data_IF_398921129196
#
_entry.id   IF_398921129196
#
_cell.length_a   1.000
_cell.length_b   1.000
_cell.length_c   1.000
_cell.angle_alpha   90.00
_cell.angle_beta   90.00
_cell.angle_gamma   90.00
#
_symmetry.space_group_name_H-M   'P 1'
#
loop_
_entity.id
_entity.type
_entity.pdbx_description
1 polymer ?
#
# COMPACT_ATOMS: atom_id res chain seq x y z
N UNK A 1 -9.69 -15.87 7.17
CA UNK A 1 -10.59 -17.04 7.55
C UNK A 1 -11.58 -17.30 5.94
N UNK A 2 -12.68 -16.17 5.61
CA UNK A 2 -13.51 -17.01 4.13
C UNK A 2 -12.16 -17.91 3.38
N UNK A 3 -10.95 -16.85 2.94
CA UNK A 3 -10.17 -17.52 1.65
C UNK A 3 -10.05 -18.75 2.18
N UNK A 4 -9.27 -19.20 3.61
CA UNK A 4 -8.86 -20.40 3.81
C UNK A 4 -9.89 -21.55 4.41
N UNK A 5 -11.02 -21.11 4.43
CA UNK A 5 -12.04 -21.75 5.01
C UNK A 5 -12.27 -22.58 3.30
N UNK A 6 -12.68 -21.97 2.42
CA UNK A 6 -12.88 -22.13 0.77
C UNK A 6 -11.51 -23.39 0.35
N UNK A 7 -10.66 -22.81 0.84
CA UNK A 7 -9.58 -23.80 0.43
C UNK A 7 -9.60 -25.07 1.18
N UNK A 8 -10.20 -25.07 3.05
CA UNK A 8 -10.69 -26.10 3.63
C UNK A 8 -11.99 -27.10 3.11
N UNK A 9 -12.88 -26.40 2.28
CA UNK A 9 -13.91 -27.01 2.03
C UNK A 9 -13.66 -28.14 0.51
N UNK A 10 -12.75 -27.30 -0.17
CA UNK A 10 -12.17 -28.00 -1.60
C UNK A 10 -10.79 -28.70 -1.75
N UNK A 11 -10.15 -28.59 -0.35
CA UNK A 11 -8.97 -29.72 0.05
C UNK A 11 -8.60 -29.84 1.29
N UNK A 12 -7.63 -31.15 1.98
CA UNK A 12 -7.56 -31.19 3.10
C UNK A 12 -6.89 -30.55 4.02
N UNK A 13 -6.86 -30.84 5.24
CA UNK A 13 -6.21 -29.58 6.35
C UNK A 13 -4.96 -28.98 5.93
N UNK A 14 -4.39 -29.33 5.79
CA UNK A 14 -2.75 -28.98 5.48
C UNK A 14 -2.51 -27.47 4.52
N UNK A 15 -3.89 -27.80 3.46
CA UNK A 15 -3.75 -26.21 2.87
C UNK A 15 -4.50 -25.37 3.63
N UNK A 16 -5.44 -25.12 4.39
CA UNK A 16 -5.80 -24.48 5.60
C UNK A 16 -5.12 -24.00 6.31
N UNK A 17 -3.67 -24.00 6.66
CA UNK A 17 -3.12 -24.33 7.36
C UNK A 17 -1.94 -22.84 6.77
N UNK A 18 -1.63 -23.27 5.17
CA UNK A 18 -0.95 -22.76 4.83
C UNK A 18 -1.42 -21.42 4.29
N UNK A 19 -3.16 -21.31 4.11
CA UNK A 19 -3.73 -20.22 4.05
C UNK A 19 -3.91 -19.44 5.33
N UNK A 20 -4.37 -19.18 6.34
CA UNK A 20 -3.55 -19.24 7.34
C UNK A 20 -2.22 -17.89 7.16
N UNK A 21 -1.38 -18.60 7.14
CA UNK A 21 -0.13 -18.18 7.23
C UNK A 21 0.25 -17.50 6.51
N UNK A 22 0.14 -17.72 4.96
CA UNK A 22 -0.06 -16.12 4.20
C UNK A 22 -1.01 -15.25 4.49
N UNK A 23 -2.00 -15.55 4.98
CA UNK A 23 -2.97 -13.84 5.13
C UNK A 23 -2.39 -13.37 6.43
N UNK A 24 -1.55 -14.35 7.34
CA UNK A 24 -1.01 -13.27 8.80
C UNK A 24 0.12 -12.43 8.27
N UNK A 25 1.24 -13.35 6.91
CA UNK A 25 1.94 -12.36 6.63
C UNK A 25 1.75 -11.61 5.25
N UNK A 26 0.46 -11.50 4.96
CA UNK A 26 0.10 -10.56 4.22
C UNK A 26 -0.28 -8.89 5.26
N UNK A 27 -1.45 -9.50 6.19
CA UNK A 27 -1.85 -8.79 6.99
C UNK A 27 -0.01 -7.78 8.06
N UNK A 28 0.62 -8.65 8.53
CA UNK A 28 1.83 -8.29 8.78
C UNK A 28 2.82 -7.61 7.69
N UNK A 29 2.96 -7.94 6.82
CA UNK A 29 3.53 -6.75 5.54
C UNK A 29 2.44 -5.23 5.56
N UNK A 30 1.51 -5.48 5.33
CA UNK A 30 0.90 -4.43 4.64
C UNK A 30 1.19 -3.33 5.89
N UNK A 31 0.79 -3.97 7.37
CA UNK A 31 0.76 -3.07 8.45
C UNK A 31 2.56 -2.15 8.72
N UNK A 32 3.52 -3.27 8.98
CA UNK A 32 4.78 -2.39 8.23
C UNK A 32 4.74 -1.75 7.09
N UNK A 33 4.54 -1.76 6.00
CA UNK A 33 4.37 -0.44 4.88
C UNK A 33 4.06 0.33 4.69
N UNK A 34 2.86 0.81 5.51
CA UNK A 34 2.19 1.39 5.74
C UNK A 34 3.01 2.87 6.93
N UNK A 35 3.38 1.73 7.92
CA UNK A 35 4.12 2.59 8.91
C UNK A 35 5.29 2.47 8.49
N UNK A 36 6.10 2.57 7.26
CA UNK A 36 6.54 3.38 6.88
C UNK A 36 6.73 4.06 5.79
N UNK A 37 5.96 3.89 5.66
CA UNK A 37 5.22 5.17 4.22
C UNK A 37 5.00 5.97 5.04
N UNK A 38 3.95 6.26 5.92
CA UNK A 38 3.55 6.96 6.66
C UNK A 38 4.78 8.01 7.32
N UNK A 39 5.66 7.44 8.15
CA UNK A 39 6.81 8.45 8.53
C UNK A 39 7.39 8.70 7.91
N UNK A 40 7.86 8.05 6.16
CA UNK A 40 8.69 8.81 4.98
C UNK A 40 7.21 10.13 4.81
N UNK A 41 6.61 9.85 4.63
CA UNK A 41 5.37 11.23 3.85
C UNK A 41 5.88 12.38 5.47
N UNK A 42 5.53 12.06 6.89
CA UNK A 42 5.98 12.83 7.50
C UNK A 42 6.78 13.40 8.02
N UNK A 43 8.53 12.83 7.51
CA UNK A 43 9.70 13.40 7.09
C UNK A 43 9.61 14.50 6.34
N UNK A 44 8.79 13.85 4.84
CA UNK A 44 8.82 14.78 3.65
C UNK A 44 8.50 16.22 4.18
N UNK A 45 7.83 16.46 4.99
CA UNK A 45 7.16 17.63 5.07
C UNK A 45 7.94 18.47 5.54
N UNK A 46 9.16 18.25 6.19
CA UNK A 46 10.33 19.24 6.53
C UNK A 46 11.18 19.89 4.97
N UNK A 47 10.77 19.53 3.72
CA UNK A 47 11.27 19.59 3.24
C UNK A 47 10.37 20.83 2.53
N UNK A 48 8.85 20.62 3.01
CA UNK A 48 8.11 21.46 2.48
C UNK A 48 8.37 23.25 3.48
N UNK A 49 8.74 22.71 4.55
CA UNK A 49 8.80 23.90 5.54
C UNK A 49 10.01 24.49 5.43
N UNK A 50 11.03 23.85 5.49
CA UNK A 50 12.76 24.83 5.27
C UNK A 50 13.44 24.89 3.73
N UNK A 51 12.07 24.46 2.81
CA UNK A 51 13.37 24.66 1.42
C UNK A 51 13.73 23.49 1.01
N UNK A 52 14.28 22.98 -0.24
CA UNK A 52 15.09 21.93 -0.87
C UNK A 52 16.27 22.52 -0.73
N UNK A 53 17.17 23.04 0.03
CA UNK A 53 18.18 23.25 0.17
C UNK A 53 18.79 23.04 1.80
N UNK A 54 18.25 22.39 2.67
CA UNK A 54 18.84 22.07 3.93
C UNK A 54 18.42 20.61 3.77
N UNK A 55 19.19 20.28 4.63
CA UNK A 55 19.36 18.81 4.60
C UNK A 55 18.43 18.53 5.91
N UNK A 56 17.48 17.47 5.86
CA UNK A 56 16.29 17.59 6.55
C UNK A 56 16.60 16.05 7.48
N UNK A 57 17.77 16.34 8.39
CA UNK A 57 17.69 15.04 9.45
C UNK A 57 16.55 14.97 10.50
N UNK A 58 15.50 14.53 9.64
CA UNK A 58 14.22 14.04 10.67
C UNK A 58 13.99 12.75 11.42
N UNK A 59 14.38 12.57 12.36
CA UNK A 59 14.24 11.35 13.25
C UNK A 59 13.10 10.29 13.01
N UNK A 60 12.91 9.39 11.80
CA UNK A 60 11.69 8.45 11.20
C UNK A 60 11.10 7.77 12.38
N UNK A 61 11.87 7.15 13.14
CA UNK A 61 11.84 6.20 14.31
C UNK A 61 10.32 6.81 15.06
N UNK A 62 10.34 8.44 15.61
CA UNK A 62 9.84 9.33 16.09
C UNK A 62 8.20 9.05 15.77
N UNK A 63 8.06 9.28 14.44
CA UNK A 63 6.93 8.97 13.42
C UNK A 63 6.33 7.54 13.59
N UNK A 64 7.11 6.68 13.36
CA UNK A 64 6.95 5.59 13.21
C UNK A 64 5.85 4.77 14.82
N UNK A 65 6.88 5.34 15.71
CA UNK A 65 6.38 5.38 17.36
C UNK A 65 4.63 6.10 17.17
N UNK A 66 4.73 7.08 16.97
CA UNK A 66 3.56 8.10 17.13
C UNK A 66 2.04 6.93 16.29
N UNK A 67 2.53 7.17 15.12
CA UNK A 67 1.73 5.81 14.58
C UNK A 67 1.19 4.92 14.45
N UNK A 68 1.76 4.04 15.65
CA UNK A 68 1.76 2.83 15.94
C UNK A 68 0.63 3.23 17.50
N UNK A 69 0.99 4.63 18.04
CA UNK A 69 0.42 4.89 19.63
C UNK A 69 -1.25 5.24 18.92
N UNK A 70 -1.77 5.77 17.78
CA UNK A 70 -2.76 5.74 16.92
C UNK A 70 -3.64 4.84 16.55
N UNK A 71 -2.71 3.89 15.74
CA UNK A 71 -3.51 2.32 15.60
C UNK A 71 -3.60 1.97 16.72
N UNK A 72 -2.93 2.05 18.01
CA UNK A 72 -3.68 0.94 19.29
C UNK A 72 -4.78 1.96 19.77
N UNK A 73 -4.83 3.11 19.54
CA UNK A 73 -6.39 3.88 20.04
C UNK A 73 -7.52 3.64 19.03
N UNK A 74 -7.22 3.80 17.77
CA UNK A 74 -8.03 3.44 16.53
C UNK A 74 -8.56 2.25 16.70
N UNK A 75 -7.90 0.90 17.05
CA UNK A 75 -8.16 -0.78 17.19
C UNK A 75 -9.34 -0.34 19.07
N UNK A 76 -9.23 0.09 19.54
CA UNK A 76 -9.82 0.50 20.60
C UNK A 76 -11.28 0.99 20.34
N UNK A 77 -11.31 1.26 19.14
CA UNK A 77 -13.07 2.18 18.65
C UNK A 77 -13.89 1.13 18.21
N UNK A 78 -14.88 0.88 18.95
CA UNK A 78 -15.64 -0.41 18.53
C UNK A 78 -17.34 -0.17 17.68
N UNK A 79 -17.43 1.55 17.62
CA UNK A 79 -18.37 2.32 17.44
C UNK A 79 -18.42 2.03 15.65
N UNK A 80 -19.22 1.55 15.00
CA UNK A 80 -19.46 1.50 13.88
C UNK A 80 -19.71 2.74 13.19
N UNK A 81 -20.57 3.90 14.27
CA UNK A 81 -20.48 5.42 13.29
C UNK A 81 -19.22 6.24 12.66
N UNK A 82 -18.50 5.61 13.89
CA UNK A 82 -16.49 6.65 13.52
C UNK A 82 -15.91 5.45 12.72
N UNK A 83 -16.26 4.59 12.48
CA UNK A 83 -15.80 3.97 10.92
C UNK A 83 -15.68 3.87 9.64
N UNK A 84 -17.60 4.65 9.69
CA UNK A 84 -18.15 5.27 8.69
C UNK A 84 -17.25 6.32 8.02
N UNK A 85 -16.77 7.18 9.16
CA UNK A 85 -15.75 8.85 8.56
C UNK A 85 -14.29 8.45 8.40
N UNK A 86 -14.06 7.59 8.90
CA UNK A 86 -12.89 7.00 8.03
C UNK A 86 -12.59 6.30 6.87
N UNK A 87 -14.21 5.96 6.14
CA UNK A 87 -14.19 5.48 4.98
C UNK A 87 -14.33 6.44 3.96
N UNK A 88 -14.85 7.26 4.29
CA UNK A 88 -15.48 8.54 3.57
C UNK A 88 -13.96 9.51 3.31
N UNK A 89 -13.33 9.35 4.69
CA UNK A 89 -11.92 10.54 4.54
C UNK A 89 -10.69 9.29 3.70
N UNK A 90 -11.02 7.85 3.53
CA UNK A 90 -10.44 7.15 2.65
C UNK A 90 -10.82 7.21 1.08
N UNK A 91 -12.04 7.42 0.93
CA UNK A 91 -12.44 7.12 -0.15
C UNK A 91 -11.85 8.91 -0.93
N UNK A 92 -12.16 10.03 -0.31
CA UNK A 92 -11.53 10.97 -0.87
C UNK A 92 -9.98 11.04 -0.54
N UNK A 93 -9.43 10.59 -0.11
CA UNK A 93 -8.00 10.72 -0.18
C UNK A 93 -7.82 9.73 -1.31
N UNK A 94 -8.27 8.71 -1.94
CA UNK A 94 -7.87 7.42 -3.20
C UNK A 94 -8.36 8.57 -4.21
N UNK A 95 -9.66 9.29 -4.39
CA UNK A 95 -9.94 9.93 -5.87
C UNK A 95 -8.60 11.21 -5.89
N UNK A 96 -7.92 12.13 -4.11
CA UNK A 96 -6.96 12.68 -4.55
C UNK A 96 -5.65 12.37 -4.73
N UNK A 97 -5.11 10.88 -4.51
CA UNK A 97 -3.95 10.61 -4.93
C UNK A 97 -4.23 10.09 -6.39
N UNK A 98 -5.30 9.33 -7.03
CA UNK A 98 -5.59 9.23 -8.45
C UNK A 98 -5.23 10.71 -9.30
N UNK A 99 -6.24 11.50 -9.02
CA UNK A 99 -5.68 12.94 -9.61
C UNK A 99 -4.56 13.32 -9.82
N UNK A 100 -3.96 13.45 -8.48
CA UNK A 100 -2.72 13.82 -8.78
C UNK A 100 -1.79 13.02 -9.38
N UNK A 101 -1.88 11.35 -9.32
CA UNK A 101 -1.40 11.08 -10.21
C UNK A 101 -1.05 11.36 -11.83
N UNK A 102 -2.53 11.30 -12.48
CA UNK A 102 -3.20 11.60 -13.50
C UNK A 102 -2.71 12.86 -13.87
N UNK A 103 -2.74 14.00 -13.14
CA UNK A 103 -2.19 15.34 -13.40
C UNK A 103 -0.78 15.53 -13.58
N UNK A 104 0.01 14.45 -12.77
CA UNK A 104 1.66 14.35 -12.71
C UNK A 104 1.85 13.49 -14.32
N UNK A 105 1.48 12.33 -14.59
CA UNK A 105 1.31 11.69 -16.00
C UNK A 105 1.02 12.55 -17.29
N UNK A 106 -0.30 13.18 -17.39
CA UNK A 106 -0.57 14.15 -18.50
C UNK A 106 0.36 15.38 -18.37
N UNK A 107 0.88 15.84 -16.75
CA UNK A 107 1.98 17.41 -17.38
C UNK A 107 3.27 16.81 -17.80
N UNK A 108 3.45 15.80 -17.90
CA UNK A 108 5.06 15.05 -18.26
C UNK A 108 4.72 14.25 -19.52
N UNK A 109 4.18 14.11 -20.20
CA UNK A 109 3.12 13.69 -21.48
C UNK A 109 3.24 15.09 -22.40
N UNK A 110 2.58 16.17 -21.60
CA UNK A 110 2.61 17.76 -22.29
C UNK A 110 3.86 18.53 -22.33
N UNK A 111 4.83 17.73 -21.30
CA UNK A 111 6.24 18.82 -21.42
C UNK A 111 6.96 18.51 -23.01
N UNK A 112 6.55 17.23 -23.77
CA UNK A 112 7.11 17.43 -24.72
C UNK A 112 8.95 16.64 -24.48
N UNK A 113 9.43 16.40 -23.65
CA UNK A 113 10.68 15.95 -23.08
C UNK A 113 10.26 13.89 -23.22
N UNK A 114 10.53 13.65 -24.92
CA UNK A 114 10.38 12.28 -24.48
C UNK A 114 11.39 11.88 -23.46
N UNK A 115 10.58 10.83 -22.49
CA UNK A 115 11.51 10.56 -21.74
C UNK A 115 12.32 9.56 -22.39
N UNK A 116 13.71 9.61 -22.22
CA UNK A 116 14.00 7.79 -22.90
C UNK A 116 13.31 6.89 -22.00
N UNK A 117 12.28 6.29 -22.22
CA UNK A 117 11.61 5.51 -22.17
C UNK A 117 11.44 4.54 -23.77
N UNK A 118 12.90 4.06 -23.54
CA UNK A 118 12.85 2.66 -24.11
C UNK A 118 12.07 1.57 -24.27
N UNK A 119 11.32 0.84 -25.58
CA UNK A 119 10.52 0.25 -25.48
C UNK A 119 11.23 -1.35 -24.35
N UNK A 120 12.32 -1.35 -24.52
CA UNK A 120 13.37 -2.10 -23.87
C UNK A 120 14.13 -1.61 -22.26
N UNK A 121 13.48 -0.52 -22.54
CA UNK A 121 14.10 0.38 -20.63
C UNK A 121 15.36 1.53 -20.97
N UNK A 122 15.74 2.05 -19.85
CA UNK A 122 16.75 2.69 -20.15
C UNK A 122 18.16 1.44 -19.98
N UNK A 123 18.78 2.11 -21.43
CA UNK A 123 19.89 1.26 -21.79
C UNK A 123 21.38 1.09 -20.37
N UNK A 124 21.32 -0.18 -20.10
CA UNK A 124 22.57 0.21 -19.11
C UNK A 124 24.10 0.77 -19.56
N UNK A 125 24.31 1.60 -19.01
CA UNK A 125 25.66 2.74 -19.41
C UNK A 125 25.38 4.31 -19.25
N UNK A 126 24.13 4.96 -19.74
CA UNK A 126 24.40 6.02 -19.73
C UNK A 126 24.29 7.18 -18.97
N UNK A 127 23.67 6.49 -17.83
CA UNK A 127 23.19 7.40 -16.39
C UNK A 127 23.53 6.23 -15.40
N UNK A 128 24.88 5.85 -15.70
CA UNK A 128 25.49 5.26 -14.01
C UNK A 128 24.85 4.11 -13.30
N UNK A 129 23.55 3.68 -13.92
CA UNK A 129 22.59 2.40 -13.18
C UNK A 129 23.43 0.93 -13.26
N UNK A 130 23.50 0.01 -12.49
CA UNK A 130 24.09 -1.37 -12.38
C UNK A 130 22.98 -2.27 -12.78
N UNK A 131 23.07 -3.18 -13.84
CA UNK A 131 22.26 -4.69 -13.53
C UNK A 131 21.80 -5.10 -12.52
N UNK A 132 22.54 -4.96 -11.74
CA UNK A 132 22.06 -5.21 -10.44
C UNK A 132 20.96 -4.56 -9.18
N UNK A 133 21.22 -3.47 -9.97
CA UNK A 133 20.28 -2.09 -9.41
C UNK A 133 18.93 -2.06 -10.53
N UNK A 134 19.10 -2.84 -11.53
CA UNK A 134 18.01 -2.30 -12.98
C UNK A 134 17.03 -3.62 -12.39
N UNK A 135 17.67 -4.62 -11.71
CA UNK A 135 16.97 -5.61 -11.12
C UNK A 135 16.03 -5.40 -10.00
N UNK A 136 16.84 -4.87 -9.04
CA UNK A 136 16.62 -4.47 -7.49
C UNK A 136 15.49 -3.61 -8.06
N UNK A 137 15.12 -2.80 -8.89
CA UNK A 137 13.80 -1.57 -8.94
C UNK A 137 12.88 -2.66 -9.49
N UNK A 138 13.30 -3.30 -10.36
CA UNK A 138 12.21 -3.98 -10.87
C UNK A 138 10.92 -5.03 -10.15
N UNK A 139 12.19 -5.63 -9.04
CA UNK A 139 11.39 -5.97 -7.96
C UNK A 139 10.90 -5.14 -7.07
N UNK A 140 11.29 -4.17 -6.46
CA UNK A 140 10.65 -2.99 -5.45
C UNK A 140 9.66 -2.15 -6.49
N UNK A 141 9.42 -2.47 -7.81
CA UNK A 141 8.07 -1.77 -8.56
C UNK A 141 7.35 -3.09 -8.21
N UNK A 142 7.25 -4.67 -8.50
CA UNK A 142 6.22 -5.56 -8.13
C UNK A 142 6.29 -5.84 -6.83
N UNK A 143 6.94 -5.01 -5.94
CA UNK A 143 6.56 -5.71 -4.55
C UNK A 143 5.50 -4.05 -4.72
N UNK A 144 5.55 -3.12 -4.90
CA UNK A 144 4.81 -2.04 -4.71
C UNK A 144 3.53 -2.79 -5.22
N UNK A 145 3.47 -3.45 -6.41
CA UNK A 145 1.72 -3.78 -6.45
C UNK A 145 1.61 -4.44 -5.99
N UNK A 146 2.19 -5.18 -5.35
CA UNK A 146 1.87 -6.52 -5.09
C UNK A 146 1.12 -6.29 -3.25
N UNK A 147 2.14 -5.05 -2.36
CA UNK A 147 1.40 -4.45 -1.66
C UNK A 147 0.51 -3.58 -1.85
N UNK A 148 0.23 -3.05 -3.35
CA UNK A 148 -1.19 -2.27 -3.58
C UNK A 148 -2.19 -3.22 -3.45
N UNK A 149 -2.22 -3.96 -3.99
CA UNK A 149 -3.65 -5.63 -3.98
C UNK A 149 -3.94 -6.15 -2.89
N UNK A 150 -3.06 -5.93 -1.60
CA UNK A 150 -3.25 -6.93 -0.59
C UNK A 150 -4.19 -6.81 0.56
N UNK A 151 -5.02 -5.10 0.03
CA UNK A 151 -6.37 -4.81 0.53
C UNK A 151 -7.14 -5.97 -0.05
N UNK A 152 -7.57 -6.41 -1.09
CA UNK A 152 -8.55 -7.11 -1.53
C UNK A 152 -9.00 -8.09 -0.59
N UNK A 153 -7.58 -8.93 -0.23
CA UNK A 153 -7.83 -10.19 0.43
C UNK A 153 -8.91 -9.40 2.17
N UNK A 154 -8.59 -8.27 2.23
CA UNK A 154 -9.69 -8.03 3.52
C UNK A 154 -10.79 -7.11 3.16
N UNK A 155 -10.87 -6.63 1.91
CA UNK A 155 -12.51 -6.57 1.65
C UNK A 155 -13.65 -7.74 1.48
N UNK A 156 -13.10 -8.47 0.86
CA UNK A 156 -13.60 -9.99 0.63
C UNK A 156 -14.01 -10.38 1.63
N UNK A 157 -13.69 -10.14 3.31
CA UNK A 157 -13.69 -10.85 4.65
C UNK A 157 -15.24 -10.10 4.97
N UNK A 158 -14.71 -8.64 4.91
CA UNK A 158 -15.88 -7.34 5.30
C UNK A 158 -17.10 -7.98 4.62
N UNK A 159 -16.93 -8.20 3.08
CA UNK A 159 -18.49 -8.75 2.56
C UNK A 159 -18.98 -9.99 3.03
N UNK A 160 -18.04 -10.87 3.09
CA UNK A 160 -18.30 -12.06 3.95
C UNK A 160 -19.13 -12.14 5.22
N UNK A 161 -19.01 -11.33 5.79
CA UNK A 161 -19.82 -10.48 7.02
C UNK A 161 -21.00 -10.02 6.86
N UNK A 162 -21.13 -9.53 6.10
CA UNK A 162 -22.48 -9.44 5.63
C UNK A 162 -23.28 -10.48 5.15
N UNK A 163 -24.50 -10.55 5.91
CA UNK A 163 -25.41 -11.64 5.29
C UNK A 163 -26.06 -11.59 4.36
N UNK A 164 -25.59 -12.42 3.05
CA UNK A 164 -25.65 -12.13 1.39
C UNK A 164 -27.59 -12.82 1.74
N UNK A 165 -28.35 -12.37 0.91
CA UNK A 165 -29.46 -13.80 1.33
C UNK A 165 -29.00 -14.90 0.79
N UNK A 166 -29.22 -15.87 1.42
CA UNK A 166 -29.20 -17.36 1.05
C UNK A 166 -30.08 -17.51 -0.32
N UNK A 167 -29.49 -17.97 -1.65
CA UNK A 167 -30.00 -18.71 -2.26
C UNK A 167 -30.51 -19.60 -2.24
N UNK A 168 -31.88 -19.64 -1.39
CA UNK A 168 -33.02 -21.24 -1.25
C UNK A 168 -32.78 -21.41 -2.81
N UNK A 169 -32.08 -22.33 -3.22
CA UNK A 169 -32.62 -23.39 -4.41
C UNK A 169 -31.10 -24.37 -4.46
#
# INVERSE_FOLDING_TARGET
MINCVCVGANTGGIKVKLCGVAQYANLVGVTIGYTITTAISMASNCFHKQGHKVGCHTSNNIFMIIFGVKQIILSQIPNFHDLSILSIIAAIMSFTYSAIGLGLAIAKVAEGHHPKTSLTGIPTGEDGMTNSQKIWNTFQALGNIAFAYAFSNVLIEIQASFPLPTPIL
#
